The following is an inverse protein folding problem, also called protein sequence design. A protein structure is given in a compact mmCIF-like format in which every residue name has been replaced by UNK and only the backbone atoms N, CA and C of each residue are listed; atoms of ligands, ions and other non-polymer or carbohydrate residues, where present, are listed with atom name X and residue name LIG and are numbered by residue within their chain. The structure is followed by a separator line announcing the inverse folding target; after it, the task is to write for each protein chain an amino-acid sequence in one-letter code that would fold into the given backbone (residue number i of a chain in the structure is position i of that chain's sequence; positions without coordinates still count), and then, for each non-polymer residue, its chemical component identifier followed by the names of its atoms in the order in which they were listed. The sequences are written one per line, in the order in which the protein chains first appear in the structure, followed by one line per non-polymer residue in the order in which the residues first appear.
data_IF_950230685234
#
_entry.id   IF_950230685234
#
_cell.length_a   1.000
_cell.length_b   1.000
_cell.length_c   1.000
_cell.angle_alpha   90.00
_cell.angle_beta   90.00
_cell.angle_gamma   90.00
#
_symmetry.space_group_name_H-M   'P 1'
#
loop_
_entity.id
_entity.type
_entity.pdbx_description
1 polymer ?
#
# COMPACT_ATOMS: atom_id res chain seq x y z
N UNK A 1 -19.97 4.13 27.35
CA UNK A 1 -20.21 3.11 26.77
C UNK A 1 -18.25 2.99 26.25
N UNK A 2 -17.99 1.44 26.37
CA UNK A 2 -16.79 1.00 26.24
C UNK A 2 -16.28 1.18 24.81
N UNK A 3 -15.20 2.13 24.50
CA UNK A 3 -14.32 2.30 23.66
C UNK A 3 -13.97 1.39 22.36
N UNK A 4 -14.55 1.29 21.51
CA UNK A 4 -14.25 -0.07 20.45
C UNK A 4 -12.65 0.01 20.18
N UNK A 5 -12.21 -1.34 19.98
CA UNK A 5 -10.86 -1.56 19.31
C UNK A 5 -10.70 -1.88 18.50
N UNK A 6 -9.90 -1.23 17.88
CA UNK A 6 -10.00 -1.14 16.04
C UNK A 6 -8.35 -2.25 15.80
N UNK A 7 -8.97 -3.44 15.04
CA UNK A 7 -7.11 -4.27 14.83
C UNK A 7 -7.14 -3.74 13.23
N UNK A 8 -5.48 -2.99 13.44
CA UNK A 8 -4.89 -2.98 12.27
C UNK A 8 -3.67 -4.09 12.08
N UNK A 9 -4.07 -5.07 10.66
CA UNK A 9 -2.91 -5.36 10.65
C UNK A 9 -1.78 -5.03 9.74
N UNK A 10 -0.57 -5.79 9.62
CA UNK A 10 0.50 -5.16 9.11
C UNK A 10 0.67 -4.02 8.92
N UNK A 11 1.07 -3.51 10.57
CA UNK A 11 1.35 -2.05 10.83
C UNK A 11 2.66 -1.46 10.67
N UNK A 12 3.73 -2.32 10.18
CA UNK A 12 5.23 -1.90 9.39
C UNK A 12 4.62 -1.07 8.13
N UNK A 13 3.80 -1.72 7.85
CA UNK A 13 3.34 0.12 6.12
C UNK A 13 2.95 1.08 6.16
N UNK A 14 3.26 1.47 5.34
CA UNK A 14 2.75 3.28 5.49
C UNK A 14 1.21 3.26 5.46
N UNK A 15 0.43 2.34 4.58
CA UNK A 15 -0.69 2.16 4.71
C UNK A 15 -1.26 2.35 6.30
N UNK A 16 -1.19 1.05 6.52
CA UNK A 16 -1.33 0.55 8.30
C UNK A 16 -1.05 2.26 9.48
N UNK A 17 0.53 2.13 8.74
CA UNK A 17 0.75 3.40 9.91
C UNK A 17 -0.37 4.67 9.96
N UNK A 18 -0.48 5.34 9.00
CA UNK A 18 -1.44 6.22 8.56
C UNK A 18 -2.74 6.14 8.72
N UNK A 19 -3.43 4.93 8.94
CA UNK A 19 -4.46 4.70 9.62
C UNK A 19 -4.88 4.32 11.18
N UNK A 20 -3.46 4.14 11.75
CA UNK A 20 -3.29 4.06 13.49
C UNK A 20 -2.93 5.38 13.59
N UNK A 21 -2.42 6.13 12.95
CA UNK A 21 -2.40 7.53 13.56
C UNK A 21 -3.49 8.60 13.59
N UNK A 22 -4.22 8.16 12.58
CA UNK A 22 -5.35 9.00 12.42
C UNK A 22 -6.78 8.45 13.01
N UNK A 23 -6.63 7.22 13.34
CA UNK A 23 -7.13 6.99 14.13
C UNK A 23 -7.34 7.29 15.50
N UNK A 24 -6.23 7.09 16.07
CA UNK A 24 -5.64 7.50 17.38
C UNK A 24 -6.09 8.94 17.71
N UNK A 25 -5.29 9.76 16.84
CA UNK A 25 -5.83 11.10 16.46
C UNK A 25 -7.91 11.49 16.90
N UNK A 26 -8.31 10.90 16.37
CA UNK A 26 -9.89 11.15 16.47
C UNK A 26 -10.15 10.24 17.83
N UNK A 27 -9.68 9.59 18.55
CA UNK A 27 -9.75 9.30 19.72
C UNK A 27 -10.37 8.27 19.63
N UNK A 28 -9.74 6.89 18.59
CA UNK A 28 -10.17 5.58 18.55
C UNK A 28 -9.19 5.08 19.55
N UNK A 29 -9.83 3.57 20.19
CA UNK A 29 -8.37 2.42 20.40
C UNK A 29 -8.03 1.34 19.18
N UNK A 30 -6.81 1.77 19.26
CA UNK A 30 -6.40 1.31 18.30
C UNK A 30 -5.08 -0.37 18.67
N UNK A 31 -5.27 -1.27 18.07
CA UNK A 31 -4.31 -2.37 18.06
C UNK A 31 -3.53 -2.87 17.01
N UNK A 32 -2.37 -2.38 16.93
CA UNK A 32 -1.41 -2.76 16.04
C UNK A 32 -0.98 -4.07 16.38
N UNK A 33 -1.54 -5.20 14.63
CA UNK A 33 -0.91 -6.54 14.76
C UNK A 33 0.53 -6.21 13.45
N UNK A 34 1.47 -6.38 14.80
CA UNK A 34 2.75 -7.10 13.88
C UNK A 34 3.46 -8.12 13.88
N UNK A 35 4.59 -8.73 13.13
CA UNK A 35 5.12 -9.73 13.05
C UNK A 35 6.14 -10.05 14.35
N UNK A 36 7.00 -8.57 14.45
CA UNK A 36 7.82 -8.82 14.99
C UNK A 36 7.73 -7.58 15.53
N UNK A 37 8.33 -7.77 17.17
CA UNK A 37 9.02 -6.11 17.55
C UNK A 37 10.37 -5.33 16.96
N UNK A 38 10.50 -4.69 16.49
CA UNK A 38 11.01 -3.71 15.89
C UNK A 38 10.84 -2.30 15.94
N UNK A 39 11.64 -1.37 15.64
CA UNK A 39 11.88 0.17 15.85
C UNK A 39 10.48 0.83 15.43
N UNK A 40 9.36 0.19 14.08
CA UNK A 40 8.60 0.30 13.58
C UNK A 40 7.18 0.06 14.79
N UNK A 41 7.53 -0.88 15.31
CA UNK A 41 6.43 -1.68 16.42
C UNK A 41 6.35 -0.40 17.70
N UNK A 42 7.83 0.70 17.54
CA UNK A 42 8.24 1.44 18.91
C UNK A 42 7.11 2.44 18.77
N UNK A 43 7.67 2.74 17.16
CA UNK A 43 6.66 3.75 16.47
C UNK A 43 5.66 4.02 17.23
N UNK A 44 5.21 3.24 16.60
CA UNK A 44 3.38 2.84 16.57
C UNK A 44 2.75 2.60 18.03
N UNK A 45 3.66 2.21 19.33
CA UNK A 45 3.34 2.15 20.32
C UNK A 45 3.76 3.58 21.04
N UNK A 46 4.40 4.04 20.68
CA UNK A 46 4.64 5.97 21.22
C UNK A 46 3.87 6.77 20.60
N UNK A 47 2.58 6.22 19.70
CA UNK A 47 1.87 7.03 19.32
C UNK A 47 0.18 6.65 20.04
N UNK A 48 0.53 5.51 20.80
CA UNK A 48 -0.66 5.46 21.60
C UNK A 48 -1.22 4.10 21.44
N UNK A 49 -1.23 3.34 20.06
CA UNK A 49 -1.30 1.92 19.13
C UNK A 49 -1.28 1.07 20.82
N UNK A 50 -1.93 0.04 20.98
CA UNK A 50 -1.66 -1.30 21.62
C UNK A 50 -1.18 -2.87 20.60
N UNK A 51 0.29 -2.67 20.85
CA UNK A 51 0.95 -3.80 19.98
C UNK A 51 0.83 -4.80 20.39
N UNK A 52 0.39 -6.10 19.24
CA UNK A 52 -0.09 -7.47 19.32
C UNK A 52 1.14 -8.12 18.64
N UNK A 53 1.85 -8.90 18.76
CA UNK A 53 3.04 -10.19 17.87
C UNK A 53 1.93 -10.99 17.61
N UNK A 54 1.99 -11.43 16.02
CA UNK A 54 1.16 -12.35 15.43
C UNK A 54 1.27 -12.55 14.21
N UNK A 55 1.75 -13.96 13.36
CA UNK A 55 1.65 -14.70 12.49
C UNK A 55 0.29 -14.44 11.50
N UNK A 56 -0.18 -13.83 10.76
CA UNK A 56 -1.08 -13.94 9.97
C UNK A 56 -1.39 -15.90 9.48
N UNK A 57 -0.52 -16.08 9.66
CA UNK A 57 -0.70 -17.92 9.02
C UNK A 57 -1.08 -18.57 10.40
N UNK A 58 -0.62 -17.96 11.59
CA UNK A 58 -1.28 -18.94 12.63
C UNK A 58 -2.52 -18.49 13.20
N UNK A 59 -3.53 -19.17 12.67
CA UNK A 59 -5.05 -18.65 13.44
C UNK A 59 -5.13 -18.93 14.53
N UNK A 60 -4.62 -19.26 15.56
CA UNK A 60 -4.52 -19.33 17.10
C UNK A 60 -4.31 -17.85 17.54
N UNK A 61 -3.24 -17.56 16.79
CA UNK A 61 -2.64 -15.96 17.26
C UNK A 61 -3.55 -14.94 16.88
N UNK A 62 -3.75 -15.03 15.67
CA UNK A 62 -4.67 -14.14 14.85
C UNK A 62 -5.98 -13.73 15.80
N UNK A 63 -6.50 -14.61 16.56
CA UNK A 63 -8.05 -14.68 16.96
C UNK A 63 -7.72 -14.37 18.59
N UNK A 64 -6.37 -14.48 18.90
CA UNK A 64 -5.89 -14.17 20.49
C UNK A 64 -6.17 -12.28 20.14
N UNK A 65 -5.24 -12.00 19.13
CA UNK A 65 -4.66 -10.64 18.70
C UNK A 65 -5.77 -9.75 18.87
N UNK A 66 -7.06 -10.97 18.09
CA UNK A 66 -8.53 -9.91 17.30
C UNK A 66 -9.15 -9.80 18.73
N UNK A 67 -9.13 -10.21 19.80
CA UNK A 67 -9.87 -10.38 20.87
C UNK A 67 -10.13 -9.39 21.64
N UNK A 68 -11.96 -9.09 21.74
CA UNK A 68 -11.76 -7.56 21.46
C UNK A 68 -11.86 -6.32 20.81
N UNK A 69 -12.05 -6.94 19.40
CA UNK A 69 -12.07 -5.77 18.71
C UNK A 69 -13.26 -5.84 17.95
N UNK A 70 -13.57 -4.54 17.73
CA UNK A 70 -15.36 -4.69 16.73
C UNK A 70 -15.21 -4.39 15.36
N UNK A 71 -13.83 -3.89 14.76
CA UNK A 71 -13.50 -3.75 13.72
C UNK A 71 -12.19 -4.43 12.95
N UNK A 72 -11.84 -4.62 11.72
CA UNK A 72 -10.84 -4.95 11.05
C UNK A 72 -10.00 -4.41 10.09
N UNK A 73 -8.82 -3.74 10.49
CA UNK A 73 -8.18 -3.25 9.05
C UNK A 73 -7.50 -4.47 8.52
N UNK A 74 -7.52 -4.96 7.45
CA UNK A 74 -6.57 -6.03 7.12
C UNK A 74 -6.04 -5.55 6.02
N UNK A 75 -4.56 -5.24 5.87
CA UNK A 75 -3.69 -5.20 4.93
C UNK A 75 -2.30 -6.32 5.09
N UNK A 76 -1.56 -6.40 3.67
CA UNK A 76 -0.54 -7.18 4.05
C UNK A 76 0.73 -7.09 2.46
N UNK A 77 1.48 -7.19 3.01
CA UNK A 77 2.66 -7.05 2.15
C UNK A 77 2.67 -8.11 1.08
N UNK A 78 3.07 -7.70 -0.14
CA UNK A 78 3.50 -8.87 -1.10
C UNK A 78 3.74 -10.16 -0.97
N UNK A 79 3.05 -11.30 -0.69
CA UNK A 79 3.10 -12.74 0.01
C UNK A 79 2.31 -13.93 -1.00
N UNK A 80 3.51 -15.27 -0.82
CA UNK A 80 3.00 -16.37 -1.66
C UNK A 80 1.76 -16.52 -0.77
N UNK A 81 1.81 -16.46 0.66
CA UNK A 81 0.56 -16.63 1.45
C UNK A 81 -0.04 -15.32 1.48
N UNK A 82 -1.01 -14.68 0.68
CA UNK A 82 -1.67 -13.92 1.23
C UNK A 82 -3.08 -14.35 1.61
N UNK A 83 -3.80 -15.38 0.06
CA UNK A 83 -4.78 -16.24 0.53
C UNK A 83 -4.88 -16.59 1.95
N UNK A 84 -4.14 -17.18 2.33
CA UNK A 84 -4.19 -18.31 3.43
C UNK A 84 -4.23 -17.25 4.75
N UNK A 85 -3.37 -16.06 4.87
CA UNK A 85 -3.63 -14.83 5.47
C UNK A 85 -5.11 -14.32 5.76
N UNK A 86 -5.37 -13.91 4.49
CA UNK A 86 -6.38 -13.32 4.60
C UNK A 86 -7.94 -14.03 5.12
N UNK A 87 -7.58 -15.49 4.43
CA UNK A 87 -8.67 -16.59 5.12
C UNK A 87 -8.53 -16.15 6.68
N UNK A 88 -7.35 -16.88 7.30
CA UNK A 88 -7.32 -16.84 8.77
C UNK A 88 -8.04 -15.59 9.58
N UNK A 89 -7.84 -14.44 8.77
CA UNK A 89 -8.30 -13.26 9.55
C UNK A 89 -9.22 -13.02 9.23
N UNK A 90 -10.06 -13.48 7.94
CA UNK A 90 -11.42 -13.67 8.11
C UNK A 90 -12.37 -14.95 8.70
N UNK A 91 -11.82 -15.88 9.43
CA UNK A 91 -12.41 -16.73 10.09
C UNK A 91 -12.15 -16.46 11.45
N UNK A 92 -10.75 -15.47 11.97
CA UNK A 92 -11.16 -15.09 13.23
C UNK A 92 -11.86 -13.74 13.61
N UNK A 93 -12.58 -13.12 12.73
CA UNK A 93 -13.47 -11.95 13.03
C UNK A 93 -14.58 -12.46 12.64
N UNK A 94 -14.92 -13.64 11.60
CA UNK A 94 -16.62 -13.99 11.68
C UNK A 94 -16.42 -14.55 13.29
N UNK A 95 -15.87 -15.69 13.25
CA UNK A 95 -16.17 -15.93 14.89
C UNK A 95 -16.29 -15.69 16.23
N UNK A 96 -15.74 -14.03 15.89
CA UNK A 96 -15.57 -13.18 17.13
C UNK A 96 -16.46 -11.88 16.90
N UNK A 97 -17.43 -12.24 15.81
CA UNK A 97 -18.73 -11.21 15.24
C UNK A 97 -17.91 -9.85 15.22
N UNK A 98 -17.03 -9.26 14.60
CA UNK A 98 -16.41 -8.15 14.62
C UNK A 98 -17.93 -7.34 13.28
N UNK A 99 -18.09 -6.23 13.14
CA UNK A 99 -18.43 -5.39 12.65
C UNK A 99 -18.55 -4.64 11.47
N UNK A 100 -17.14 -4.97 11.29
CA UNK A 100 -16.52 -4.11 10.23
C UNK A 100 -15.77 -4.73 9.49
N UNK A 101 -15.28 -5.11 8.43
CA UNK A 101 -13.72 -6.35 8.01
C UNK A 101 -13.19 -5.13 6.77
N UNK A 102 -12.67 -4.54 6.61
CA UNK A 102 -12.54 -3.13 5.66
C UNK A 102 -10.82 -4.28 5.31
N UNK A 103 -10.87 -4.42 3.95
CA UNK A 103 -10.01 -5.24 2.53
C UNK A 103 -9.26 -4.46 2.08
N UNK A 104 -7.97 -3.83 2.68
CA UNK A 104 -7.20 -3.69 1.64
C UNK A 104 -6.76 -4.45 0.00
N UNK A 105 -7.40 -4.70 -0.93
CA UNK A 105 -7.43 -5.43 -2.24
C UNK A 105 -6.29 -4.30 -3.28
N UNK A 106 -6.50 -4.36 -4.00
CA UNK A 106 -6.18 -3.78 -5.43
C UNK A 106 -6.69 -3.51 -6.73
N UNK A 107 -6.54 -2.39 -7.58
CA UNK A 107 -7.22 -2.02 -8.26
C UNK A 107 -7.41 -2.77 -9.92
N UNK A 108 -6.58 -4.09 -10.31
CA UNK A 108 -6.80 -4.55 -10.96
C UNK A 108 -8.00 -5.53 -10.73
N UNK A 109 -7.72 -6.00 -9.84
CA UNK A 109 -9.56 -6.92 -9.43
C UNK A 109 -10.41 -6.86 -9.90
N UNK A 110 -10.47 -5.45 -10.04
CA UNK A 110 -12.19 -5.36 -11.10
C UNK A 110 -11.88 -5.53 -12.43
N UNK A 111 -10.74 -6.27 -13.33
CA UNK A 111 -10.53 -6.41 -14.91
C UNK A 111 -10.47 -7.88 -14.59
N UNK A 112 -10.96 -8.44 -13.25
CA UNK A 112 -10.55 -10.17 -13.18
C UNK A 112 -11.93 -10.86 -13.21
N UNK A 113 -12.04 -12.04 -13.98
CA UNK A 113 -13.14 -12.97 -13.37
C UNK A 113 -12.92 -14.52 -13.57
N UNK A 114 -13.73 -15.36 -13.55
CA UNK A 114 -13.52 -16.73 -13.62
C UNK A 114 -12.93 -16.98 -15.08
N UNK A 115 -13.35 -16.36 -16.36
CA UNK A 115 -12.86 -16.51 -17.70
C UNK A 115 -11.31 -15.38 -18.11
N UNK A 116 -11.12 -14.66 -17.23
CA UNK A 116 -10.04 -13.75 -17.87
C UNK A 116 -9.26 -13.23 -16.72
N UNK A 117 -8.15 -13.42 -16.07
CA UNK A 117 -7.17 -13.22 -15.40
C UNK A 117 -5.93 -12.92 -15.20
N UNK A 118 -5.11 -13.02 -14.97
CA UNK A 118 -3.69 -11.98 -15.13
C UNK A 118 -2.42 -12.85 -14.48
N UNK A 119 -1.46 -12.98 -15.07
CA UNK A 119 -0.20 -14.08 -14.98
C UNK A 119 0.21 -13.77 -13.48
N UNK A 120 0.28 -12.37 -12.33
CA UNK A 120 0.66 -12.28 -11.21
C UNK A 120 -0.25 -13.02 -10.25
N UNK A 121 0.45 -14.17 -9.74
CA UNK A 121 -0.05 -14.92 -8.64
C UNK A 121 -0.39 -13.84 -7.27
N UNK A 122 -0.14 -13.00 -7.08
CA UNK A 122 -0.28 -12.19 -5.67
C UNK A 122 -1.54 -11.41 -6.54
N UNK A 123 -2.19 -11.23 -8.21
CA UNK A 123 -3.31 -10.34 -8.20
C UNK A 123 -4.31 -11.44 -7.97
N UNK A 124 -4.15 -12.62 -8.52
CA UNK A 124 -4.78 -13.58 -8.59
C UNK A 124 -5.57 -14.47 -7.07
N UNK A 125 -4.49 -13.78 -5.97
CA UNK A 125 -4.57 -14.08 -4.64
C UNK A 125 -5.18 -13.30 -3.97
N UNK A 126 -5.79 -11.95 -4.44
CA UNK A 126 -6.52 -10.98 -4.07
C UNK A 126 -7.65 -11.11 -4.67
N UNK A 127 -7.69 -11.48 -5.86
CA UNK A 127 -9.21 -11.62 -6.41
C UNK A 127 -9.67 -12.34 -5.67
N UNK A 128 -9.19 -14.06 -5.33
CA UNK A 128 -9.92 -15.03 -4.51
C UNK A 128 -10.12 -14.44 -3.49
N UNK A 129 -8.77 -13.99 -2.56
CA UNK A 129 -9.61 -13.19 -1.38
C UNK A 129 -10.89 -12.47 -1.45
N UNK A 130 -11.03 -11.44 -2.14
CA UNK A 130 -12.11 -11.15 -2.50
C UNK A 130 -13.28 -11.68 -2.43
N UNK A 131 -13.24 -12.99 -3.25
CA UNK A 131 -14.51 -13.58 -3.96
C UNK A 131 -15.12 -14.46 -2.28
N UNK A 132 -13.29 -15.09 -1.82
CA UNK A 132 -13.66 -15.84 0.22
C UNK A 132 -14.73 -15.04 1.03
N UNK A 133 -14.39 -13.44 0.67
CA UNK A 133 -14.40 -12.24 1.80
C UNK A 133 -16.46 -12.10 1.18
N UNK A 134 -16.55 -11.95 -0.24
CA UNK A 134 -17.96 -12.47 -0.50
C UNK A 134 -18.86 -13.19 -0.22
N UNK A 135 -18.31 -14.20 -0.11
CA UNK A 135 -19.03 -15.74 -0.05
C UNK A 135 -19.09 -16.05 1.64
N UNK A 136 -18.27 -14.75 2.74
CA UNK A 136 -18.18 -15.09 4.24
C UNK A 136 -19.54 -15.00 4.95
N UNK A 137 -19.93 -14.10 4.41
CA UNK A 137 -21.05 -13.38 5.04
C UNK A 137 -20.49 -12.41 5.94
N UNK A 138 -19.07 -11.79 6.19
CA UNK A 138 -18.92 -10.59 7.03
C UNK A 138 -19.30 -9.59 6.53
N UNK A 139 -19.27 -8.31 7.12
CA UNK A 139 -19.54 -7.08 6.98
C UNK A 139 -18.05 -6.31 6.18
N UNK A 140 -18.12 -6.66 4.88
CA UNK A 140 -16.86 -6.18 4.36
C UNK A 140 -16.87 -4.67 3.59
N UNK A 141 -16.15 -4.19 3.97
CA UNK A 141 -15.29 -2.83 2.36
C UNK A 141 -14.36 -3.52 2.16
N UNK A 142 -14.16 -2.81 0.55
CA UNK A 142 -13.21 -3.51 0.14
C UNK A 142 -12.55 -1.75 -0.77
N UNK A 143 -11.26 -1.56 -0.17
CA UNK A 143 -10.51 -0.74 -0.87
C UNK A 143 -9.43 -1.34 -1.85
N UNK A 144 -9.49 -0.81 -2.97
CA UNK A 144 -8.87 -0.75 -4.55
C UNK A 144 -7.71 0.31 -4.27
N UNK A 145 -6.84 0.57 -4.21
CA UNK A 145 -6.05 1.32 -4.48
C UNK A 145 -5.19 0.75 -5.84
N UNK A 146 -4.97 1.88 -6.57
CA UNK A 146 -3.84 1.57 -8.09
C UNK A 146 -2.53 2.08 -7.22
N UNK A 147 -1.80 1.77 -8.09
CA UNK A 147 -0.23 1.37 -7.72
C UNK A 147 0.05 2.58 -7.00
N UNK A 148 1.17 2.68 -6.03
CA UNK A 148 1.09 3.38 -4.77
C UNK A 148 2.93 4.53 -5.34
N UNK A 149 3.04 5.53 -4.56
CA UNK A 149 3.92 6.29 -5.00
C UNK A 149 5.35 6.28 -4.17
N UNK A 150 5.06 5.58 -2.99
CA UNK A 150 5.73 5.11 -1.76
C UNK A 150 6.50 3.90 -2.65
N UNK A 151 5.72 2.58 -2.99
CA UNK A 151 6.30 1.85 -3.46
C UNK A 151 7.02 1.99 -5.17
N UNK A 152 6.68 2.69 -6.39
CA UNK A 152 6.95 3.24 -7.42
C UNK A 152 8.50 3.66 -6.77
N UNK A 153 8.54 5.41 -6.21
CA UNK A 153 9.60 5.94 -6.28
C UNK A 153 10.23 5.71 -4.94
N UNK A 154 10.24 5.70 -4.00
CA UNK A 154 10.79 5.39 -2.85
C UNK A 154 11.57 3.77 -2.68
N UNK A 155 10.65 3.26 -2.54
CA UNK A 155 11.62 1.71 -2.91
C UNK A 155 12.34 1.01 -4.27
N UNK A 156 11.88 1.63 -5.36
CA UNK A 156 12.34 1.32 -6.81
C UNK A 156 13.10 2.78 -7.10
N UNK A 157 12.80 3.64 -7.03
CA UNK A 157 13.11 5.01 -7.72
C UNK A 157 13.89 5.65 -7.26
N UNK A 158 14.19 5.75 -6.13
CA UNK A 158 14.87 6.65 -4.66
C UNK A 158 15.98 6.96 -5.15
N UNK A 159 16.84 5.59 -5.43
CA UNK A 159 18.50 5.50 -6.04
C UNK A 159 18.69 6.34 -7.00
N UNK A 160 17.89 5.79 -8.13
CA UNK A 160 18.46 6.43 -9.43
C UNK A 160 17.78 7.84 -9.25
N UNK A 161 16.95 8.33 -8.98
CA UNK A 161 16.57 10.03 -8.80
C UNK A 161 17.89 10.46 -8.12
N UNK A 162 18.08 9.53 -6.84
CA UNK A 162 19.35 11.42 -6.33
C UNK A 162 20.15 10.75 -6.84
N UNK A 163 20.90 9.68 -7.00
CA UNK A 163 22.43 9.80 -7.69
C UNK A 163 22.37 10.02 -9.30
N UNK A 164 21.65 9.52 -10.18
CA UNK A 164 21.52 9.53 -11.69
C UNK A 164 20.73 10.32 -12.38
N UNK A 165 19.89 11.17 -11.45
CA UNK A 165 18.50 12.10 -11.62
C UNK A 165 17.55 11.16 -13.02
N UNK A 166 17.77 10.03 -12.71
CA UNK A 166 16.72 9.20 -13.63
C UNK A 166 15.73 8.29 -12.94
N UNK A 167 14.48 7.96 -13.70
CA UNK A 167 13.17 7.50 -13.47
C UNK A 167 14.07 5.68 -14.23
N UNK A 168 13.74 4.90 -13.78
CA UNK A 168 14.31 3.77 -14.87
C UNK A 168 12.90 2.55 -14.22
N UNK A 169 12.04 2.65 -15.67
CA UNK A 169 10.92 1.69 -15.30
C UNK A 169 10.26 1.05 -16.59
N UNK A 170 9.93 -0.32 -16.92
CA UNK A 170 9.84 -0.59 -18.38
C UNK A 170 7.93 -0.18 -18.59
N UNK A 171 7.66 0.89 -18.35
CA UNK A 171 6.16 1.38 -18.48
C UNK A 171 5.95 2.26 -19.74
N UNK A 172 6.69 2.23 -20.87
CA UNK A 172 6.59 2.77 -21.85
C UNK A 172 6.15 4.45 -21.90
N UNK A 173 5.06 4.83 -22.37
CA UNK A 173 3.99 5.59 -22.49
C UNK A 173 2.71 5.43 -21.57
N UNK A 174 2.63 4.19 -20.93
CA UNK A 174 1.73 4.16 -20.10
C UNK A 174 1.30 5.05 -18.81
N UNK A 175 0.23 5.17 -18.84
CA UNK A 175 -0.72 5.87 -17.79
C UNK A 175 -0.88 5.83 -16.57
N UNK A 176 -0.90 5.62 -15.38
CA UNK A 176 -1.15 5.49 -14.22
C UNK A 176 -1.18 6.66 -12.94
N UNK A 177 -2.21 6.51 -12.24
CA UNK A 177 -3.03 7.05 -11.39
C UNK A 177 -2.31 6.75 -10.27
N UNK A 178 -1.29 7.22 -9.89
CA UNK A 178 -0.26 6.76 -8.55
C UNK A 178 -1.11 7.66 -7.84
N UNK A 179 -1.23 6.97 -6.11
CA UNK A 179 -1.58 7.32 -4.53
C UNK A 179 -0.63 7.45 -3.57
N UNK A 180 -0.52 7.97 -3.14
CA UNK A 180 0.53 7.82 -2.00
C UNK A 180 -0.59 6.68 -0.54
N UNK A 181 0.93 6.15 0.03
CA UNK A 181 -0.14 5.06 1.17
C UNK A 181 -0.67 5.96 2.12
N UNK A 182 -0.24 6.78 2.25
CA UNK A 182 -0.92 8.21 3.38
C UNK A 182 -2.07 8.27 2.92
N UNK A 183 -2.83 8.62 2.13
CA UNK A 183 -4.15 8.88 1.51
C UNK A 183 -4.71 7.60 1.39
N UNK A 184 -4.60 5.92 1.05
CA UNK A 184 -5.18 5.16 1.62
C UNK A 184 -5.64 4.76 2.30
N UNK A 185 -4.43 5.01 3.72
CA UNK A 185 -4.65 4.95 4.65
C UNK A 185 -5.28 5.80 5.55
N UNK A 186 -5.63 6.84 5.58
CA UNK A 186 -6.65 7.56 5.73
C UNK A 186 -8.62 7.90 5.18
N UNK A 187 -8.10 7.38 3.79
CA UNK A 187 -9.46 6.12 3.52
C UNK A 187 -10.09 5.34 4.43
N UNK A 188 -8.81 4.40 4.89
CA UNK A 188 -9.66 3.35 5.45
C UNK A 188 -9.34 3.70 6.93
N UNK A 189 -8.73 4.74 7.42
CA UNK A 189 -9.31 5.51 9.04
C UNK A 189 -10.65 5.82 8.61
N UNK A 190 -10.92 6.78 7.58
CA UNK A 190 -12.45 7.09 7.55
C UNK A 190 -13.86 6.20 7.44
N UNK A 191 -13.05 5.17 6.75
CA UNK A 191 -14.07 4.14 7.16
C UNK A 191 -14.22 3.27 8.35
N UNK A 192 -13.15 3.16 9.04
CA UNK A 192 -13.36 2.35 10.11
C UNK A 192 -14.07 3.65 11.45
N UNK A 193 -13.50 4.56 11.18
CA UNK A 193 -14.31 5.53 12.05
C UNK A 193 -15.86 5.53 12.05
N UNK A 194 -16.29 5.42 10.84
CA UNK A 194 -18.00 5.07 10.95
C UNK A 194 -18.51 4.13 9.57
N UNK A 195 -18.02 2.71 10.18
CA UNK A 195 -18.21 1.81 9.45
C UNK A 195 -19.34 1.50 8.38
N UNK A 196 -20.72 2.03 9.26
CA UNK A 196 -21.82 1.53 8.74
C UNK A 196 -22.37 1.62 7.45
N UNK A 197 -22.31 3.07 7.06
CA UNK A 197 -22.66 3.19 5.65
C UNK A 197 -22.09 2.89 4.14
N UNK A 198 -21.02 2.38 4.85
CA UNK A 198 -19.42 1.49 3.74
C UNK A 198 -20.00 0.22 3.85
N UNK A 199 -20.43 -0.65 4.31
CA UNK A 199 -20.41 -2.52 4.57
C UNK A 199 -21.03 -2.57 2.67
N UNK A 200 -20.43 -3.46 2.49
CA UNK A 200 -20.65 -3.90 0.86
C UNK A 200 -20.15 -3.53 -0.11
N UNK A 201 -19.74 -2.10 0.16
CA UNK A 201 -19.25 -1.04 -0.84
C UNK A 201 -17.53 -1.59 -1.38
N UNK A 202 -17.11 -0.62 -2.71
CA UNK A 202 -15.62 -1.23 -2.85
C UNK A 202 -15.75 0.27 -3.64
N UNK A 203 -14.42 0.79 -3.32
CA UNK A 203 -13.65 2.00 -3.31
C UNK A 203 -12.74 1.59 -4.21
N UNK A 204 -12.36 1.97 -5.06
CA UNK A 204 -11.27 2.32 -6.07
C UNK A 204 -10.72 3.69 -6.23
N UNK A 205 -9.51 3.42 -5.68
CA UNK A 205 -8.71 4.65 -4.63
C UNK A 205 -7.57 5.09 -5.83
N UNK A 206 -7.87 6.24 -6.26
CA UNK A 206 -7.19 6.87 -7.31
C UNK A 206 -5.92 8.29 -6.72
N UNK A 207 -5.03 7.93 -7.45
CA UNK A 207 -4.59 9.67 -7.28
C UNK A 207 -5.18 10.70 -7.72
N UNK A 208 -4.73 12.30 -7.57
CA UNK A 208 -4.69 13.46 -7.96
C UNK A 208 -4.92 13.37 -9.91
N UNK A 209 -3.83 12.45 -10.40
CA UNK A 209 -3.82 12.33 -11.98
C UNK A 209 -3.22 11.00 -12.37
N UNK A 210 -3.93 10.87 -13.66
CA UNK A 210 -3.12 9.86 -13.95
C UNK A 210 -2.25 10.32 -15.30
N UNK A 211 -1.15 9.83 -15.16
CA UNK A 211 0.20 10.66 -15.78
C UNK A 211 0.84 9.35 -16.02
N UNK A 212 1.70 10.01 -17.27
CA UNK A 212 2.90 8.98 -17.71
C UNK A 212 4.52 9.09 -16.61
N UNK A 213 5.36 7.96 -16.73
CA UNK A 213 6.15 8.46 -16.22
C UNK A 213 7.21 9.77 -16.33
N UNK A 214 7.32 10.15 -17.72
CA UNK A 214 7.98 11.20 -18.33
C UNK A 214 7.07 12.38 -17.47
N UNK A 215 5.79 12.39 -17.24
CA UNK A 215 5.18 13.52 -16.83
C UNK A 215 5.79 13.66 -15.38
N UNK A 216 5.59 11.87 -14.36
CA UNK A 216 5.53 11.99 -12.98
C UNK A 216 7.31 12.74 -13.44
N UNK A 217 8.83 12.59 -14.36
CA UNK A 217 10.02 13.27 -14.18
C UNK A 217 9.81 14.11 -14.12
N UNK A 218 8.90 15.10 -14.75
CA UNK A 218 8.47 16.13 -14.80
C UNK A 218 8.06 17.17 -13.47
N UNK A 219 7.03 16.33 -13.16
CA UNK A 219 7.25 17.25 -11.73
C UNK A 219 7.73 17.06 -10.59
N UNK A 220 8.68 15.70 -10.56
CA UNK A 220 10.14 15.70 -9.81
C UNK A 220 10.34 16.80 -10.27
N UNK A 221 11.30 17.53 -11.22
CA UNK A 221 12.04 17.71 -11.95
C UNK A 221 11.66 19.17 -11.24
N UNK A 222 10.19 19.95 -11.37
CA UNK A 222 10.24 20.85 -10.75
C UNK A 222 10.36 21.20 -8.96
N UNK A 223 9.99 20.16 -8.54
CA UNK A 223 10.38 20.55 -7.07
C UNK A 223 11.37 19.92 -6.72
N UNK A 224 12.26 19.19 -7.50
CA UNK A 224 13.78 19.30 -6.94
C UNK A 224 14.38 20.38 -7.21
N UNK A 225 14.16 20.97 -8.66
CA UNK A 225 14.94 22.03 -8.61
C UNK A 225 16.47 21.54 -9.69
N UNK A 226 15.88 20.14 -10.37
CA UNK A 226 17.28 19.41 -11.02
C UNK A 226 16.09 18.89 -12.05
N UNK A 227 16.87 18.72 -13.27
CA UNK A 227 16.04 17.80 -14.52
C UNK A 227 16.16 16.60 -13.98
N UNK A 228 14.98 15.91 -14.00
CA UNK A 228 14.79 14.50 -13.71
C UNK A 228 14.18 13.38 -14.95
N UNK A 229 14.63 12.64 -15.87
CA UNK A 229 14.61 11.94 -16.84
C UNK A 229 13.67 10.83 -16.57
N UNK A 230 12.70 10.76 -17.27
CA UNK A 230 12.70 9.00 -17.09
C UNK A 230 13.09 8.30 -18.68
N UNK A 231 13.73 7.04 -18.08
CA UNK A 231 14.09 6.23 -19.18
C UNK A 231 13.25 5.01 -19.29
N UNK A 232 12.48 4.57 -20.60
CA UNK A 232 12.25 3.48 -20.43
C UNK A 232 13.31 2.25 -20.54
N UNK A 233 12.73 1.50 -19.85
CA UNK A 233 14.04 0.14 -20.04
C UNK A 233 12.86 -1.05 -20.75
N UNK A 234 13.36 -1.64 -21.68
CA UNK A 234 13.13 -2.83 -22.20
C UNK A 234 13.07 -4.23 -20.85
N UNK A 235 11.60 -4.61 -20.76
CA UNK A 235 11.05 -5.45 -20.14
C UNK A 235 11.84 -7.24 -19.84
N UNK A 236 13.10 -6.95 -20.62
CA UNK A 236 14.21 -8.14 -20.36
C UNK A 236 14.79 -7.73 -19.81
N UNK A 237 15.35 -6.29 -20.03
CA UNK A 237 16.62 -5.92 -18.89
C UNK A 237 16.39 -5.84 -17.70
N UNK A 238 14.62 -5.30 -17.55
CA UNK A 238 14.41 -5.22 -16.15
C UNK A 238 14.09 -5.98 -15.50
N UNK A 239 13.52 -7.56 -15.98
CA UNK A 239 13.69 -8.70 -15.68
C UNK A 239 14.73 -9.64 -15.07
N UNK A 240 16.30 -9.20 -16.07
CA UNK A 240 17.66 -9.56 -14.98
C UNK A 240 18.06 -8.73 -14.41
N UNK A 241 17.54 -7.27 -14.12
CA UNK A 241 18.02 -6.42 -12.90
C UNK A 241 17.28 -7.23 -11.76
N UNK A 242 15.81 -7.34 -11.98
CA UNK A 242 15.24 -8.04 -10.70
C UNK A 242 15.99 -9.44 -10.12
N UNK A 243 16.05 -10.06 -10.85
CA UNK A 243 16.94 -11.29 -10.70
C UNK A 243 18.22 -11.07 -10.16
N UNK A 244 19.39 -10.41 -10.41
CA UNK A 244 20.28 -10.03 -9.97
C UNK A 244 20.36 -9.41 -8.51
N UNK A 245 19.15 -8.80 -8.13
CA UNK A 245 19.41 -8.18 -6.81
C UNK A 245 18.34 -9.32 -5.95
N UNK A 246 18.16 -10.65 -6.65
CA UNK A 246 17.90 -11.48 -5.55
C UNK A 246 16.40 -11.83 -4.68
N UNK A 247 15.66 -10.84 -5.50
CA UNK A 247 14.34 -10.74 -5.05
C UNK A 247 13.93 -12.25 -5.09
N UNK A 248 12.81 -12.33 -3.85
CA UNK A 248 12.14 -13.60 -3.96
C UNK A 248 11.24 -13.69 -5.23
N UNK A 249 11.15 -15.21 -6.09
CA UNK A 249 10.88 -15.55 -7.22
C UNK A 249 9.08 -14.87 -7.36
N UNK A 250 8.11 -15.07 -6.53
CA UNK A 250 7.04 -14.15 -6.45
C UNK A 250 6.62 -12.86 -6.45
N UNK A 251 7.46 -12.14 -6.13
CA UNK A 251 7.77 -10.56 -6.39
C UNK A 251 8.17 -10.51 -7.67
N UNK A 252 9.35 -10.92 -8.08
CA UNK A 252 9.84 -10.97 -9.27
C UNK A 252 8.60 -10.67 -10.53
N UNK A 253 7.87 -12.57 -10.24
CA UNK A 253 6.56 -11.80 -11.27
C UNK A 253 5.50 -11.16 -11.09
N UNK A 254 5.73 -10.70 -9.70
CA UNK A 254 4.62 -9.34 -9.49
C UNK A 254 4.73 -8.38 -10.25
N UNK A 255 5.81 -7.99 -10.10
CA UNK A 255 6.98 -6.59 -10.58
C UNK A 255 7.48 -6.45 -11.86
N UNK A 256 7.19 -7.66 -12.97
CA UNK A 256 7.08 -7.96 -14.00
C UNK A 256 5.98 -7.65 -14.60
N UNK A 257 4.71 -8.31 -13.76
CA UNK A 257 3.49 -8.16 -14.47
C UNK A 257 2.78 -7.29 -14.56
N UNK A 258 3.13 -6.20 -13.50
CA UNK A 258 3.00 -4.98 -12.92
C UNK A 258 3.34 -3.91 -13.94
N UNK A 259 4.80 -4.32 -14.42
CA UNK A 259 5.29 -3.21 -15.56
C UNK A 259 4.37 -3.53 -17.02
N UNK A 260 3.84 -4.68 -17.34
CA UNK A 260 3.24 -5.44 -18.45
C UNK A 260 2.15 -4.02 -18.54
N UNK A 261 1.02 -4.26 -17.57
CA UNK A 261 -0.14 -3.65 -17.07
C UNK A 261 -0.30 -2.00 -16.88
N UNK A 262 1.10 -1.30 -16.75
CA UNK A 262 1.34 -0.11 -16.68
C UNK A 262 1.62 0.36 -18.18
N UNK A 263 2.21 -0.61 -19.41
CA UNK A 263 2.02 -0.70 -20.82
C UNK A 263 1.22 -0.54 -20.82
N UNK A 264 0.29 -1.35 -21.14
CA UNK A 264 -1.20 -1.86 -21.63
C UNK A 264 -2.44 -0.68 -20.68
N UNK A 265 -1.69 0.47 -20.46
CA UNK A 265 -3.39 1.51 -19.40
C UNK A 265 -3.81 0.83 -18.52
N UNK A 266 -3.53 -0.64 -18.21
CA UNK A 266 -4.63 -0.86 -16.97
C UNK A 266 -4.85 -0.21 -15.76
N UNK A 267 -3.68 0.76 -15.23
CA UNK A 267 -3.76 1.59 -14.28
C UNK A 267 -4.50 3.42 -14.77
N UNK A 268 -4.62 3.17 -16.02
CA UNK A 268 -5.04 4.86 -16.41
C UNK A 268 -6.75 4.76 -16.26
N UNK A 269 -6.65 4.91 -15.06
CA UNK A 269 -7.81 5.18 -14.27
C UNK A 269 -8.30 6.67 -13.25
N UNK A 270 -9.23 7.05 -13.27
CA UNK A 270 -9.39 8.18 -12.20
C UNK A 270 -10.76 8.10 -11.27
N UNK A 271 -10.92 7.94 -10.43
CA UNK A 271 -12.01 7.96 -9.17
C UNK A 271 -12.15 8.88 -8.25
N UNK A 272 -13.40 9.34 -8.24
CA UNK A 272 -13.46 10.61 -7.10
C UNK A 272 -13.75 9.94 -5.39
N UNK A 273 -13.60 8.50 -5.54
CA UNK A 273 -14.07 7.60 -4.21
C UNK A 273 -12.78 8.64 -3.04
N UNK A 274 -11.62 8.38 -3.06
CA UNK A 274 -10.84 9.12 -2.03
C UNK A 274 -11.31 10.53 -1.72
N UNK A 275 -11.81 11.46 -2.27
CA UNK A 275 -12.16 12.73 -2.09
C UNK A 275 -13.91 12.40 -1.58
N UNK A 276 -14.51 11.69 -2.07
CA UNK A 276 -15.96 11.93 -1.28
C UNK A 276 -15.74 10.93 -0.02
N UNK A 277 -14.42 10.01 0.40
CA UNK A 277 -14.27 9.25 1.87
C UNK A 277 -13.61 10.08 2.63
N UNK A 278 -12.74 11.09 2.10
CA UNK A 278 -11.90 11.75 3.19
C UNK A 278 -12.34 13.46 3.52
N UNK A 279 -13.04 13.53 2.45
CA UNK A 279 -13.57 15.37 1.99
C UNK A 279 -12.24 16.14 1.45
N UNK A 280 -11.10 15.71 0.71
CA UNK A 280 -9.99 16.26 0.21
C UNK A 280 -9.62 15.56 -0.89
N UNK A 281 -8.74 16.35 -1.94
CA UNK A 281 -7.93 15.77 -2.78
C UNK A 281 -6.85 14.98 -2.36
N UNK A 282 -6.54 13.81 -3.00
CA UNK A 282 -4.98 13.07 -2.59
C UNK A 282 -3.98 13.70 -3.25
N UNK A 283 -3.51 13.59 -2.44
CA UNK A 283 -1.52 13.86 -1.98
C UNK A 283 -1.20 14.29 -4.07
N UNK A 284 -0.78 15.28 -4.24
CA UNK A 284 -0.24 15.27 -5.83
C UNK A 284 0.99 14.50 -5.95
N UNK A 285 1.45 14.36 -6.92
CA UNK A 285 3.21 13.70 -7.07
C UNK A 285 3.98 15.22 -6.40
N UNK A 286 3.65 16.45 -6.94
CA UNK A 286 4.56 17.32 -6.55
C UNK A 286 4.47 17.70 -4.92
N UNK A 287 3.59 17.34 -3.85
CA UNK A 287 3.50 17.00 -2.57
C UNK A 287 4.11 16.08 -2.16
N UNK A 288 3.78 14.83 -3.00
CA UNK A 288 4.46 13.51 -2.53
C UNK A 288 6.28 13.64 -2.06
N UNK A 289 6.60 14.46 -3.40
CA UNK A 289 8.07 14.77 -3.58
C UNK A 289 8.55 15.81 -2.40
N UNK A 290 7.87 17.00 -2.22
CA UNK A 290 8.19 17.68 -1.51
C UNK A 290 8.43 17.03 0.19
N UNK A 291 7.06 16.23 0.22
CA UNK A 291 7.57 15.36 1.84
C UNK A 291 8.83 14.31 2.20
N UNK A 292 8.56 13.96 0.57
CA UNK A 292 9.89 13.02 0.64
C UNK A 292 11.52 13.18 0.15
N UNK A 293 11.36 14.64 0.14
CA UNK A 293 12.39 15.51 -0.76
C UNK A 293 14.12 14.70 -0.37
N UNK A 294 14.03 14.67 1.05
CA UNK A 294 15.18 14.50 1.86
C UNK A 294 15.73 12.50 0.65
N UNK A 295 14.93 11.68 0.58
CA UNK A 295 14.95 10.76 0.00
C UNK A 295 15.72 10.54 -1.33
N UNK A 296 14.94 12.37 -2.08
CA UNK A 296 15.45 12.00 -3.71
C UNK A 296 17.00 12.88 -3.70
N UNK A 297 17.34 13.84 -2.73
CA UNK A 297 18.43 14.57 -2.60
C UNK A 297 19.63 14.28 -2.30
N UNK A 298 20.63 14.13 -3.27
CA UNK A 298 21.85 13.33 -2.80
C UNK A 298 22.66 14.34 -1.57
N UNK A 299 23.01 13.31 -0.81
CA UNK A 299 23.83 13.44 0.69
C UNK A 299 24.83 13.89 -0.23
N UNK A 300 25.24 15.49 0.71
CA UNK A 300 26.40 16.85 0.53
C UNK A 300 27.53 15.34 1.18
N UNK A 301 28.42 14.95 0.31
CA UNK A 301 30.23 14.39 0.84
C UNK A 301 30.04 15.12 2.32
N UNK A 302 29.58 15.09 3.89
CA UNK A 302 29.85 16.11 4.98
C UNK A 302 31.52 15.32 5.55
N UNK A 303 32.48 16.18 4.73
CA UNK A 303 33.94 15.77 5.57
C UNK A 303 34.21 14.82 6.05
N UNK A 304 34.60 14.13 5.52
CA UNK A 304 35.75 13.45 5.49
C UNK A 304 37.52 14.44 5.04
N UNK A 305 37.48 15.26 5.67
CA UNK A 305 38.71 16.23 5.73
C UNK A 305 38.65 17.00 6.99
N UNK A 306 39.21 16.34 7.97
CA UNK A 306 39.88 16.79 9.27
C UNK A 306 40.18 16.04 9.92
N UNK A 307 41.41 15.45 9.85
CA UNK A 307 42.54 15.48 11.13
C UNK A 307 43.66 14.44 10.21
N UNK A 308 44.42 15.12 9.81
CA UNK A 308 45.82 14.93 9.63
C UNK A 308 47.23 16.20 10.02
N UNK A 309 47.56 16.50 10.74
CA UNK A 309 48.33 17.06 11.55
C UNK A 309 48.73 16.23 12.92
#
# INVERSE_FOLDING_TARGET
MSQETILVTGGGGSTAHTTIATLLEQGHRVRAMVRKLDARADTLRDMGAEIVVADMLDIIAVRAAMQGCSAVYFTMSISPNYLEASTNVAVAAKSLGVRAFVNLSQMTVSQMSETETTSSPQQKQHWLAEQMLRWSGLPVVYLRPTAFFDSMFLLQGAKGIREDNVIRLPFADGKTSLIAGADVGAAAAAVLANPAPHIGKVYDLTGLQSLTMAQYAQEFSGVLGRTIQYINVPPQIWEAKLREVQLPAHLIEHLITMGQLHRDNRYDRMTDSFQQLVGRAPISAAEFVRRHAAAFTPQSESSSKATSH
#
